data_IF_415766762598
#
_entry.id   IF_415766762598
#
_cell.length_a   1.000
_cell.length_b   1.000
_cell.length_c   1.000
_cell.angle_alpha   90.00
_cell.angle_beta   90.00
_cell.angle_gamma   90.00
#
_symmetry.space_group_name_H-M   'P 1'
#
loop_
_entity.id
_entity.type
_entity.pdbx_description
1 polymer ?
#
# COMPACT_ATOMS: atom_id res chain seq x y z
N UNK A 1 1.06 -12.12 24.22
CA UNK A 1 1.22 -12.56 22.84
C UNK A 1 -0.05 -13.44 22.66
N UNK A 2 -0.76 -13.88 21.74
CA UNK A 2 -1.57 -15.10 21.05
C UNK A 2 -1.26 -15.69 20.40
N UNK A 3 -0.84 -17.28 20.62
CA UNK A 3 -0.52 -18.09 19.56
C UNK A 3 -1.56 -19.13 18.57
N UNK A 4 -0.64 -18.90 16.99
CA UNK A 4 -1.59 -19.51 16.26
C UNK A 4 -1.29 -21.24 15.85
N UNK A 5 -1.35 -22.14 16.14
CA UNK A 5 -1.44 -22.84 15.24
C UNK A 5 -1.65 -24.14 14.78
N UNK A 6 -3.21 -23.34 14.37
CA UNK A 6 -4.52 -24.44 13.26
C UNK A 6 -4.77 -23.22 12.59
N UNK A 7 -5.03 -24.06 11.25
CA UNK A 7 -5.38 -23.32 9.87
C UNK A 7 -7.18 -23.06 10.46
N UNK A 8 -7.68 -23.66 11.34
CA UNK A 8 -9.19 -23.08 11.50
C UNK A 8 -9.07 -22.01 12.21
N UNK A 9 -7.84 -21.50 12.89
CA UNK A 9 -8.46 -19.95 13.37
C UNK A 9 -8.92 -18.96 12.35
N UNK A 10 -9.39 -17.96 13.30
CA UNK A 10 -10.42 -17.26 12.90
C UNK A 10 -9.70 -16.28 11.88
N UNK A 11 -8.55 -15.50 12.79
CA UNK A 11 -7.51 -14.89 12.29
C UNK A 11 -6.71 -15.16 10.68
N UNK A 12 -6.06 -16.38 10.95
CA UNK A 12 -5.18 -16.88 10.09
C UNK A 12 -6.13 -17.15 8.40
N UNK A 13 -7.66 -17.65 9.16
CA UNK A 13 -8.76 -17.63 7.80
C UNK A 13 -8.99 -15.98 7.22
N UNK A 14 -9.05 -14.79 7.90
CA UNK A 14 -9.17 -13.91 8.05
C UNK A 14 -7.98 -13.25 7.05
N UNK A 15 -7.22 -13.58 6.99
CA UNK A 15 -5.55 -12.95 6.95
C UNK A 15 -5.41 -13.48 5.36
N UNK A 16 -5.38 -14.71 5.24
CA UNK A 16 -5.47 -15.22 4.35
C UNK A 16 -6.22 -15.20 2.93
N UNK A 17 -7.68 -14.42 3.38
CA UNK A 17 -8.77 -13.91 2.48
C UNK A 17 -8.11 -12.54 1.69
N UNK A 18 -7.64 -11.54 2.21
CA UNK A 18 -7.17 -10.38 1.70
C UNK A 18 -5.83 -10.72 0.99
N UNK A 19 -5.61 -12.13 0.75
CA UNK A 19 -4.94 -11.95 -0.96
C UNK A 19 -5.46 -11.90 -1.85
N UNK A 20 -6.87 -11.92 -1.65
CA UNK A 20 -7.90 -11.74 -3.21
C UNK A 20 -8.16 -10.33 -3.01
N UNK A 21 -8.31 -9.51 -3.95
CA UNK A 21 -8.79 -8.18 -4.24
C UNK A 21 -9.89 -8.20 -3.64
N UNK A 22 -10.86 -8.59 -3.81
CA UNK A 22 -12.61 -8.74 -3.59
C UNK A 22 -12.55 -8.72 -1.95
N UNK A 23 -11.78 -9.04 -1.42
CA UNK A 23 -11.70 -9.81 0.06
C UNK A 23 -11.23 -7.97 0.99
N UNK A 24 -10.07 -7.98 0.01
CA UNK A 24 -9.52 -6.32 0.63
C UNK A 24 -10.51 -5.10 -0.04
N UNK A 25 -10.90 -5.43 -1.06
CA UNK A 25 -12.25 -4.12 -0.51
C UNK A 25 -13.15 -4.31 0.52
N UNK A 26 -13.69 -5.53 0.30
CA UNK A 26 -14.80 -5.87 1.08
C UNK A 26 -14.37 -5.52 2.84
N UNK A 27 -13.50 -5.75 2.85
CA UNK A 27 -12.92 -5.46 4.67
C UNK A 27 -12.26 -4.17 4.89
N UNK A 28 -11.99 -3.43 3.88
CA UNK A 28 -11.53 -2.16 3.74
C UNK A 28 -10.23 -2.47 4.42
N UNK A 29 -9.40 -3.54 3.94
CA UNK A 29 -7.33 -3.72 4.70
C UNK A 29 -6.92 -4.53 3.46
N UNK A 30 -5.84 -4.48 3.88
CA UNK A 30 -4.67 -5.27 2.77
C UNK A 30 -3.29 -5.80 4.36
N UNK A 31 -2.31 -6.88 3.65
CA UNK A 31 -1.74 -7.17 3.97
C UNK A 31 -0.14 -6.14 3.98
N UNK A 32 0.65 -6.16 4.50
CA UNK A 32 2.32 -5.69 4.48
C UNK A 32 3.60 -6.83 4.97
N UNK A 33 4.37 -6.97 4.25
CA UNK A 33 5.52 -7.95 4.89
C UNK A 33 6.39 -7.48 5.10
N UNK A 34 7.52 -7.53 6.22
CA UNK A 34 8.99 -7.40 6.02
C UNK A 34 8.97 -6.05 7.29
N UNK A 35 9.76 -6.28 7.60
CA UNK A 35 10.21 -5.36 9.45
C UNK A 35 10.32 -3.93 8.89
N UNK A 36 10.82 -3.42 7.43
CA UNK A 36 11.09 -2.43 7.18
C UNK A 36 9.88 -1.66 6.50
N UNK A 37 8.99 -2.28 5.90
CA UNK A 37 7.86 -1.68 5.44
C UNK A 37 6.83 -1.53 6.90
N UNK A 38 6.61 -2.72 7.44
CA UNK A 38 6.16 -2.18 8.82
C UNK A 38 5.88 -1.39 9.78
N UNK A 39 7.42 -1.07 10.46
CA UNK A 39 8.23 -0.34 10.82
C UNK A 39 7.59 1.42 10.35
N UNK A 40 7.52 1.19 8.64
CA UNK A 40 7.16 2.52 8.04
C UNK A 40 5.84 2.62 7.82
N UNK A 41 5.25 1.55 8.30
CA UNK A 41 3.97 1.87 8.47
C UNK A 41 3.69 2.69 9.67
N UNK A 42 4.12 1.99 10.58
CA UNK A 42 3.90 3.01 12.13
C UNK A 42 4.66 4.54 11.84
N UNK A 43 5.65 4.53 11.38
CA UNK A 43 6.12 5.74 11.22
C UNK A 43 5.08 6.93 10.70
N UNK A 44 4.78 6.13 9.73
CA UNK A 44 3.57 7.18 8.90
C UNK A 44 2.39 7.34 9.29
N UNK A 45 1.93 6.56 10.37
CA UNK A 45 0.71 6.38 11.14
C UNK A 45 -0.59 5.80 10.85
N UNK A 46 0.31 4.64 9.65
CA UNK A 46 -1.14 3.59 9.27
C UNK A 46 -1.75 3.08 10.24
N UNK A 47 -3.13 2.89 9.93
CA UNK A 47 -4.04 2.33 11.00
C UNK A 47 -3.22 0.38 10.90
N UNK A 48 -2.82 0.49 11.41
CA UNK A 48 -2.19 -1.28 11.77
C UNK A 48 -3.15 -1.67 12.67
N UNK A 49 -4.01 -2.79 12.58
CA UNK A 49 -5.00 -3.60 13.54
C UNK A 49 -4.06 -4.68 14.18
N UNK A 50 -3.20 -5.19 13.43
CA UNK A 50 -2.37 -6.42 14.24
C UNK A 50 -1.33 -6.54 13.55
N UNK A 51 -0.31 -7.30 14.12
CA UNK A 51 1.10 -7.98 13.61
C UNK A 51 0.76 -9.39 14.35
N UNK A 52 1.43 -9.93 12.78
CA UNK A 52 1.74 -11.90 13.33
C UNK A 52 3.20 -11.71 12.62
N UNK A 53 4.04 -12.11 14.17
CA UNK A 53 5.49 -12.48 13.64
C UNK A 53 5.37 -14.43 13.63
N UNK A 54 6.59 -14.50 12.79
CA UNK A 54 6.23 -16.42 12.57
C UNK A 54 7.35 -16.36 13.53
N UNK A 55 7.31 -17.73 14.07
CA UNK A 55 7.82 -18.71 15.06
C UNK A 55 9.06 -18.69 14.90
N UNK A 56 10.41 -18.06 16.14
CA UNK A 56 11.98 -17.89 15.33
C UNK A 56 12.03 -16.36 15.63
N UNK A 57 10.98 -15.36 15.19
CA UNK A 57 11.54 -14.35 14.71
C UNK A 57 11.52 -13.48 15.36
N UNK A 58 10.83 -13.63 16.79
CA UNK A 58 10.24 -12.82 17.99
C UNK A 58 11.69 -11.81 18.58
N UNK A 59 12.43 -12.01 18.78
CA UNK A 59 13.68 -11.04 18.29
C UNK A 59 13.82 -10.27 17.94
N UNK A 60 13.92 -10.64 16.48
CA UNK A 60 14.04 -9.49 15.35
C UNK A 60 13.14 -8.89 15.26
N UNK A 61 11.59 -9.16 15.47
CA UNK A 61 10.92 -8.11 15.86
C UNK A 61 11.35 -6.98 16.84
N UNK A 62 11.30 -7.19 18.11
CA UNK A 62 11.79 -7.05 19.67
C UNK A 62 13.18 -5.64 18.83
N UNK A 63 13.66 -5.77 18.18
CA UNK A 63 14.84 -4.95 17.72
C UNK A 63 14.19 -4.07 16.46
N UNK A 64 13.44 -4.53 15.50
CA UNK A 64 13.16 -3.22 14.71
C UNK A 64 11.74 -2.52 15.46
N UNK A 65 11.05 -3.60 15.85
CA UNK A 65 9.19 -2.90 16.45
C UNK A 65 8.97 -2.39 17.66
N UNK A 66 10.46 -2.58 18.78
CA UNK A 66 10.28 -2.54 20.23
C UNK A 66 9.54 -1.52 20.65
N UNK A 67 9.03 -0.35 19.91
CA UNK A 67 8.46 1.02 20.36
C UNK A 67 7.00 0.86 20.24
N UNK A 68 6.70 -0.20 19.16
CA UNK A 68 5.49 -0.32 18.60
C UNK A 68 4.87 -1.61 19.23
N UNK A 69 5.45 -2.40 19.60
CA UNK A 69 4.89 -4.19 20.17
C UNK A 69 3.96 -3.86 21.96
N UNK A 70 4.45 -2.61 22.57
CA UNK A 70 3.63 -2.11 23.04
C UNK A 70 1.51 -2.16 23.13
N UNK A 71 2.03 -1.12 21.84
CA UNK A 71 0.36 -0.62 21.47
C UNK A 71 -0.10 -1.44 20.40
N UNK A 72 0.28 -2.75 19.71
CA UNK A 72 -0.32 -3.52 19.00
C UNK A 72 -0.67 -5.03 19.34
N UNK A 73 -1.76 -5.44 18.47
CA UNK A 73 -1.74 -6.61 18.98
C UNK A 73 -0.88 -7.66 18.35
N UNK A 74 -0.53 -8.26 18.84
CA UNK A 74 0.14 -9.17 18.12
C UNK A 74 0.02 -10.67 18.48
N UNK A 75 0.18 -11.07 17.32
CA UNK A 75 0.29 -12.73 17.12
C UNK A 75 1.58 -13.47 16.49
N UNK A 76 1.89 -14.72 17.60
CA UNK A 76 3.38 -15.27 17.49
C UNK A 76 2.14 -16.69 16.53
N UNK A 77 2.46 -16.90 14.89
CA UNK A 77 2.26 -17.63 14.16
C UNK A 77 3.58 -19.09 13.60
N UNK A 78 2.77 -20.32 13.97
CA UNK A 78 3.55 -21.28 13.15
C UNK A 78 3.90 -21.24 11.79
N UNK A 79 5.77 -21.34 11.87
CA UNK A 79 6.17 -21.30 9.80
C UNK A 79 5.41 -21.63 9.25
N UNK A 80 5.30 -23.01 9.46
CA UNK A 80 4.07 -23.82 8.43
C UNK A 80 2.49 -23.09 7.88
N UNK A 81 2.69 -22.18 8.86
CA UNK A 81 1.12 -21.21 9.02
C UNK A 81 1.43 -20.04 8.05
N UNK A 82 2.50 -19.18 8.89
CA UNK A 82 2.57 -18.06 8.11
C UNK A 82 3.18 -17.96 6.75
N UNK A 83 3.98 -18.88 6.20
CA UNK A 83 4.18 -19.08 4.87
C UNK A 83 3.18 -19.83 3.94
N UNK A 84 1.88 -19.52 4.62
CA UNK A 84 0.42 -19.60 3.15
C UNK A 84 0.09 -18.27 3.16
N UNK A 85 0.26 -17.28 3.72
CA UNK A 85 -0.21 -15.92 3.93
C UNK A 85 0.58 -15.44 3.61
N UNK A 86 1.91 -15.48 3.13
CA UNK A 86 2.81 -14.63 2.43
C UNK A 86 3.07 -15.00 0.87
N UNK A 87 3.97 -13.94 0.19
CA UNK A 87 3.48 -14.11 -1.43
C UNK A 87 5.16 -14.62 -1.43
N UNK A 88 6.32 -14.09 -0.94
CA UNK A 88 7.61 -13.95 -1.11
C UNK A 88 8.38 -15.58 -0.66
N UNK A 89 9.10 -16.14 -1.53
CA UNK A 89 9.68 -17.39 -0.78
C UNK A 89 10.13 -17.18 0.23
N UNK A 90 11.33 -16.24 -0.04
CA UNK A 90 11.80 -15.79 1.54
C UNK A 90 11.67 -15.07 2.61
N UNK A 91 10.59 -14.77 3.11
CA UNK A 91 9.78 -14.49 4.10
C UNK A 91 11.17 -13.25 5.65
N UNK A 92 10.33 -12.52 5.93
CA UNK A 92 11.69 -11.60 6.87
C UNK A 92 11.02 -11.90 8.32
N UNK A 93 9.94 -12.63 8.17
CA UNK A 93 8.78 -13.54 9.19
C UNK A 93 7.79 -11.93 10.34
N UNK A 94 7.99 -11.16 9.50
CA UNK A 94 6.61 -10.48 10.01
C UNK A 94 5.84 -10.19 8.98
N UNK A 95 4.08 -10.04 9.10
CA UNK A 95 3.58 -9.20 8.56
C UNK A 95 2.56 -8.33 9.34
N UNK A 96 1.89 -7.30 8.76
CA UNK A 96 0.72 -6.67 9.78
C UNK A 96 -0.37 -6.76 8.82
N UNK A 97 -1.28 -6.51 9.19
CA UNK A 97 -2.89 -5.89 8.77
C UNK A 97 -3.06 -4.49 8.90
N UNK A 98 -3.35 -4.18 8.02
CA UNK A 98 -3.87 -2.39 7.70
C UNK A 98 -5.27 -2.09 7.54
N UNK A 99 -5.80 -0.99 7.56
CA UNK A 99 -6.62 -0.47 7.17
C UNK A 99 -6.75 0.51 5.88
N UNK A 100 -7.49 0.38 5.16
CA UNK A 100 -7.21 1.35 4.18
C UNK A 100 -7.62 2.59 5.07
N UNK A 101 -7.03 3.81 4.28
CA UNK A 101 -7.57 4.96 4.70
C UNK A 101 -8.91 5.11 3.28
N UNK A 102 -9.71 5.85 3.58
CA UNK A 102 -10.82 6.24 2.80
C UNK A 102 -10.30 7.03 1.54
N UNK A 103 -10.28 7.51 0.73
CA UNK A 103 -9.80 8.75 -0.60
C UNK A 103 -10.83 9.61 -0.07
N UNK A 104 -9.57 10.82 0.54
CA UNK A 104 -10.43 11.90 0.62
C UNK A 104 -10.52 12.62 -0.78
N UNK A 105 -11.94 13.25 -1.35
CA UNK A 105 -11.96 14.11 -2.52
C UNK A 105 -11.92 15.50 -2.32
N UNK A 106 -10.90 15.43 -1.38
CA UNK A 106 -10.45 17.10 -1.24
C UNK A 106 -9.38 17.42 -1.79
N UNK A 107 -9.42 18.21 -2.80
CA UNK A 107 -8.34 18.82 -3.67
C UNK A 107 -7.38 19.88 -2.86
N UNK A 108 -6.04 19.36 -2.16
CA UNK A 108 -4.91 19.76 -1.86
C UNK A 108 -3.83 19.68 -1.99
N UNK A 109 -3.04 20.67 -1.90
CA UNK A 109 -1.19 20.95 -2.76
C UNK A 109 -1.97 21.61 -4.42
N UNK A 110 -0.92 21.40 -5.04
CA UNK A 110 -1.06 22.13 -6.78
C UNK A 110 -0.49 20.99 -7.65
N UNK A 111 -0.05 19.62 -7.50
CA UNK A 111 0.41 18.54 -8.44
C UNK A 111 0.01 17.34 -8.12
N UNK A 112 -0.41 16.86 -8.49
CA UNK A 112 -0.92 15.40 -8.78
C UNK A 112 -0.72 14.39 -9.65
N UNK A 113 -0.27 13.25 -9.51
CA UNK A 113 -0.19 12.14 -10.44
C UNK A 113 -1.06 11.12 -10.85
N UNK A 114 -1.72 11.34 -12.38
CA UNK A 114 -2.69 10.44 -12.84
C UNK A 114 -2.08 8.86 -13.10
N UNK A 115 -2.22 8.06 -13.09
CA UNK A 115 -2.01 6.53 -13.76
C UNK A 115 -3.23 5.94 -14.52
N UNK A 116 -3.12 5.77 -15.74
CA UNK A 116 -4.22 5.57 -16.53
C UNK A 116 -3.86 4.24 -16.92
N UNK A 117 -4.76 3.25 -16.61
CA UNK A 117 -4.57 1.88 -16.86
C UNK A 117 -3.27 1.10 -16.89
N UNK A 118 -2.39 1.81 -15.76
CA UNK A 118 -1.43 1.02 -15.21
C UNK A 118 -1.49 -0.45 -15.08
N UNK A 119 -1.18 -1.45 -15.76
CA UNK A 119 -1.38 -2.86 -15.19
C UNK A 119 -0.12 -3.22 -14.58
N UNK A 120 1.47 -3.27 -14.68
CA UNK A 120 1.96 -3.76 -14.04
C UNK A 120 2.29 -3.04 -12.01
N UNK A 121 2.04 -4.05 -11.65
CA UNK A 121 2.37 -3.97 -10.31
C UNK A 121 3.44 -3.09 -9.81
N UNK A 122 4.26 -3.71 -10.42
CA UNK A 122 5.97 -2.72 -10.03
C UNK A 122 6.20 -1.41 -10.62
N UNK A 123 5.82 -0.89 -12.16
CA UNK A 123 5.46 0.09 -12.08
C UNK A 123 4.65 1.17 -11.66
N UNK A 124 3.44 0.40 -11.23
CA UNK A 124 3.30 1.37 -10.41
C UNK A 124 3.43 1.87 -9.31
N UNK A 125 3.85 0.89 -8.44
CA UNK A 125 4.80 0.75 -7.06
C UNK A 125 5.99 2.00 -7.34
N UNK A 126 6.80 1.65 -8.46
CA UNK A 126 7.54 2.81 -8.87
C UNK A 126 7.07 4.27 -9.01
N UNK A 127 6.13 4.70 -9.89
CA UNK A 127 5.67 5.84 -9.88
C UNK A 127 5.08 6.27 -8.60
N UNK A 128 4.55 5.26 -7.94
CA UNK A 128 3.85 5.83 -6.69
C UNK A 128 4.86 6.44 -5.32
N UNK A 129 6.15 5.74 -5.72
CA UNK A 129 7.81 6.40 -5.14
C UNK A 129 8.49 7.60 -5.60
N UNK A 130 8.20 7.76 -7.06
CA UNK A 130 8.83 8.81 -7.54
C UNK A 130 8.12 9.73 -7.02
N UNK A 131 6.70 10.23 -7.41
CA UNK A 131 5.82 10.49 -7.00
C UNK A 131 5.66 11.21 -5.71
N UNK A 132 6.12 10.46 -4.57
CA UNK A 132 6.30 10.86 -3.30
C UNK A 132 7.57 11.88 -3.29
N UNK A 133 8.93 11.12 -3.66
CA UNK A 133 9.72 11.93 -3.84
C UNK A 133 9.93 12.88 -4.45
N UNK A 134 9.20 13.59 -5.12
CA UNK A 134 8.91 14.60 -6.36
C UNK A 134 7.63 15.79 -5.88
N UNK A 135 7.35 15.58 -4.02
CA UNK A 135 6.23 15.85 -3.61
C UNK A 135 4.75 16.20 -4.11
N UNK A 136 4.06 15.17 -4.75
CA UNK A 136 3.01 15.04 -5.35
C UNK A 136 2.24 15.10 -4.35
N UNK A 137 0.69 15.74 -4.40
CA UNK A 137 -0.22 15.70 -3.49
C UNK A 137 -1.12 14.87 -3.51
N UNK A 138 -0.71 14.07 -4.84
CA UNK A 138 -1.81 12.89 -4.42
C UNK A 138 -1.66 11.66 -5.86
N UNK A 139 -2.09 10.76 -5.79
CA UNK A 139 -2.07 9.97 -7.15
C UNK A 139 -3.27 9.20 -7.12
N UNK A 140 -3.87 9.75 -8.66
CA UNK A 140 -5.18 9.16 -9.46
C UNK A 140 -5.12 7.72 -9.84
N UNK A 141 -5.98 6.86 -9.21
CA UNK A 141 -6.10 5.78 -10.74
C UNK A 141 -7.05 5.92 -11.34
N UNK A 142 -7.23 5.53 -12.30
CA UNK A 142 -8.32 5.13 -13.20
C UNK A 142 -9.23 4.24 -13.01
N UNK A 143 -9.89 3.74 -14.20
CA UNK A 143 -10.84 2.44 -13.85
C UNK A 143 -9.48 1.24 -15.18
N UNK A 144 -8.91 0.32 -14.45
CA UNK A 144 -8.25 -0.48 -15.24
C UNK A 144 -6.79 -1.02 -14.55
N UNK A 145 -6.73 0.76 -13.79
CA UNK A 145 -4.82 0.45 -13.12
C UNK A 145 -4.97 -1.23 -12.23
N UNK A 146 -4.20 -1.60 -11.88
CA UNK A 146 -3.53 -2.40 -11.04
C UNK A 146 -3.78 -1.99 -9.78
N UNK A 147 -4.42 -2.92 -9.11
CA UNK A 147 -4.35 -3.17 -7.18
C UNK A 147 -3.43 -2.69 -6.79
N UNK A 148 -3.24 -1.12 -6.49
CA UNK A 148 -2.59 -0.68 -5.10
C UNK A 148 -2.26 -1.56 -3.98
N UNK A 149 -3.04 -2.07 -3.53
CA UNK A 149 -2.83 -2.92 -2.16
C UNK A 149 -2.54 -4.21 -2.47
N UNK A 150 -2.27 -4.42 -3.78
CA UNK A 150 -1.55 -5.88 -4.15
C UNK A 150 0.00 -6.05 -3.57
N UNK A 151 0.45 -6.76 -3.26
CA UNK A 151 1.17 -7.59 -2.55
C UNK A 151 2.39 -6.75 -3.36
N UNK A 152 2.63 -7.11 -4.70
CA UNK A 152 4.20 -6.73 -4.88
C UNK A 152 3.81 -5.43 -5.49
N UNK A 153 2.99 -4.55 -5.52
CA UNK A 153 2.61 -2.93 -5.57
C UNK A 153 3.14 -2.29 -4.36
N UNK A 154 2.82 -2.65 -3.49
CA UNK A 154 3.10 -2.21 -1.60
C UNK A 154 4.45 -2.61 -1.86
N UNK A 155 5.08 -3.73 -2.14
CA UNK A 155 6.37 -3.61 -1.54
C UNK A 155 7.27 -2.88 -2.54
N UNK A 156 7.06 -2.44 -4.31
CA UNK A 156 7.69 -1.53 -4.76
C UNK A 156 7.58 -0.15 -4.42
N UNK A 157 6.36 0.19 -3.68
CA UNK A 157 6.61 1.54 -3.13
C UNK A 157 7.66 2.09 -2.36
N UNK A 158 7.92 1.09 -1.45
CA UNK A 158 8.99 0.95 -0.86
C UNK A 158 8.43 1.73 1.05
N UNK A 159 7.14 1.97 1.09
CA UNK A 159 6.10 2.72 2.38
C UNK A 159 6.20 3.80 1.49
N UNK A 160 5.61 4.54 0.40
CA UNK A 160 5.06 6.06 -0.12
C UNK A 160 4.04 5.63 -0.08
N UNK A 161 3.43 4.35 -0.09
CA UNK A 161 1.74 4.36 -0.28
C UNK A 161 1.41 4.67 1.03
N UNK A 162 1.91 4.99 2.08
CA UNK A 162 1.71 5.41 3.38
C UNK A 162 1.58 7.11 3.47
N UNK A 163 2.17 7.69 2.52
CA UNK A 163 2.29 8.95 2.59
C UNK A 163 1.50 9.79 1.45
N UNK A 164 1.12 9.04 0.64
CA UNK A 164 0.40 9.57 -0.66
C UNK A 164 -0.94 9.26 -0.41
N UNK A 165 -2.46 10.26 -0.46
CA UNK A 165 -3.72 10.10 -0.87
C UNK A 165 -3.64 9.82 -2.35
N UNK A 166 -4.55 8.16 -2.12
CA UNK A 166 -4.75 7.63 -3.01
C UNK A 166 -6.15 7.88 -3.88
N UNK A 167 -6.32 8.46 -5.01
CA UNK A 167 -7.77 8.56 -5.40
C UNK A 167 -8.30 7.74 -6.68
N UNK A 168 -9.16 6.97 -6.49
CA UNK A 168 -9.99 5.97 -6.94
C UNK A 168 -10.88 7.22 -7.94
N UNK A 169 -10.50 7.33 -9.41
CA UNK A 169 -11.14 8.12 -10.35
C UNK A 169 -11.56 7.71 -11.58
N UNK A 170 -12.82 6.18 -10.98
CA UNK A 170 -13.22 5.60 -12.33
C UNK A 170 -14.37 6.08 -13.60
N UNK A 171 -14.71 7.44 -13.23
CA UNK A 171 -15.55 8.20 -14.25
C UNK A 171 -15.14 9.77 -14.68
N UNK A 172 -13.84 10.14 -13.93
CA UNK A 172 -13.05 11.31 -14.58
C UNK A 172 -13.49 12.38 -13.78
N UNK A 173 -14.62 11.94 -12.34
CA UNK A 173 -15.35 12.98 -12.04
C UNK A 173 -13.98 14.02 -11.18
N UNK A 174 -13.09 13.49 -10.51
CA UNK A 174 -12.17 14.46 -9.60
C UNK A 174 -11.02 15.04 -10.46
N UNK A 175 -11.02 13.93 -11.82
CA UNK A 175 -10.05 14.91 -12.87
C UNK A 175 -10.85 16.29 -13.52
N UNK A 176 -11.65 16.36 -13.38
CA UNK A 176 -12.87 17.73 -14.05
C UNK A 176 -12.94 18.02 -12.89
N UNK A 177 -12.43 18.23 -11.75
CA UNK A 177 -12.72 18.97 -10.53
C UNK A 177 -11.49 19.83 -10.44
N UNK A 178 -10.57 18.99 -10.83
CA UNK A 178 -9.11 19.82 -10.81
C UNK A 178 -9.06 20.82 -11.47
N UNK A 179 -9.69 20.57 -13.10
CA UNK A 179 -9.56 20.93 -14.29
C UNK A 179 -10.02 22.46 -13.65
N UNK A 180 -11.55 22.36 -12.97
CA UNK A 180 -12.26 23.14 -12.88
C UNK A 180 -11.49 24.36 -11.58
N UNK A 181 -11.00 23.67 -10.75
CA UNK A 181 -10.03 24.74 -9.97
C UNK A 181 -8.94 25.10 -10.97
N UNK A 182 -8.45 24.97 -12.22
CA UNK A 182 -7.45 25.96 -12.65
C UNK A 182 -6.32 25.05 -13.09
N UNK A 183 -6.05 23.68 -13.06
CA UNK A 183 -5.11 22.97 -12.82
C UNK A 183 -4.94 22.58 -14.57
N UNK A 184 -3.83 22.49 -14.94
CA UNK A 184 -3.35 22.18 -16.22
C UNK A 184 -3.12 20.51 -16.42
N UNK A 185 -3.39 20.19 -17.34
CA UNK A 185 -3.04 18.30 -17.45
C UNK A 185 -1.99 18.56 -18.59
N UNK A 186 -1.03 17.90 -17.91
CA UNK A 186 -0.12 17.85 -18.84
C UNK A 186 0.64 15.65 -18.99
N UNK A 187 0.30 15.77 -20.60
CA UNK A 187 0.14 14.13 -20.86
C UNK A 187 1.18 13.73 -21.28
N UNK A 188 2.40 12.52 -21.36
CA UNK A 188 3.22 12.23 -22.17
C UNK A 188 2.66 11.41 -23.91
N UNK A 189 3.12 11.63 -24.49
CA UNK A 189 3.38 10.88 -26.02
C UNK A 189 4.42 10.68 -26.64
N UNK A 190 4.19 9.80 -27.39
CA UNK A 190 5.33 9.82 -28.61
C UNK A 190 5.39 10.29 -29.91
N UNK A 191 4.20 10.89 -29.81
CA UNK A 191 3.03 11.95 -31.44
C UNK A 191 3.49 12.98 -30.95
N UNK A 192 3.71 14.10 -31.95
CA UNK A 192 3.53 15.65 -31.71
C UNK A 192 3.85 16.11 -29.95
N UNK A 193 4.88 15.58 -29.72
CA UNK A 193 5.42 15.87 -28.44
C UNK A 193 6.71 16.79 -28.35
N UNK A 194 6.36 17.68 -26.81
CA UNK A 194 7.95 18.52 -26.69
C UNK A 194 8.33 18.40 -25.93
N UNK A 195 9.59 18.60 -25.52
CA UNK A 195 10.94 18.52 -24.50
C UNK A 195 9.93 18.54 -23.20
N UNK A 196 9.76 18.15 -22.55
CA UNK A 196 9.04 18.28 -20.85
C UNK A 196 9.54 19.64 -20.48
N UNK A 197 11.24 19.81 -20.33
CA UNK A 197 12.10 20.75 -19.99
C UNK A 197 12.13 22.10 -20.63
N UNK A 198 11.73 22.00 -21.73
CA UNK A 198 11.32 23.14 -22.62
C UNK A 198 9.81 23.49 -22.81
N UNK A 199 9.00 23.45 -22.03
CA UNK A 199 7.50 24.06 -21.92
C UNK A 199 7.51 24.99 -20.45
N UNK A 200 6.80 26.19 -20.79
CA UNK A 200 6.70 27.30 -19.26
C UNK A 200 5.56 26.67 -18.58
#
# INVERSE_FOLDING_TARGET
MIIIESKENSLFKNIKKLKERKNRSKEKKYIIEGFRLVEEGFKAGADIECLVIEEGNEQKANEFLKEYLTVSKIYLMKKSLFGQLIATENTQGVLAVVKMNDSTEEIKGDFYLLCDKVQDPGNLGTIIRTAHAAGASGIILTKGTVDIYNDKTIRSTMGSVFYLPIIYDNDLSFLKKLKEDGFSLVTTSLQESKDFFQED
#
